data_IF_359481710058
#
_entry.id   IF_359481710058
#
_cell.length_a   1.000
_cell.length_b   1.000
_cell.length_c   1.000
_cell.angle_alpha   90.00
_cell.angle_beta   90.00
_cell.angle_gamma   90.00
#
_symmetry.space_group_name_H-M   'P 1'
#
loop_
_entity.id
_entity.type
_entity.pdbx_description
1 polymer ?
#
# COMPACT_ATOMS: atom_id res chain seq x y z
N UNK A 1 -5.70 -77.20 32.75
CA UNK A 1 -6.79 -78.44 33.23
C UNK A 1 -5.89 -78.25 34.40
N UNK A 2 -6.70 -78.96 35.26
CA UNK A 2 -7.24 -78.45 36.98
C UNK A 2 -6.24 -79.78 37.46
N UNK A 3 -5.53 -79.44 38.66
CA UNK A 3 -4.67 -80.67 39.39
C UNK A 3 -5.07 -80.93 40.54
N UNK A 4 -6.30 -81.12 41.25
CA UNK A 4 -6.47 -81.52 42.47
C UNK A 4 -5.08 -81.50 43.78
N UNK A 5 -5.18 -80.90 44.57
CA UNK A 5 -4.49 -81.57 46.03
C UNK A 5 -5.22 -82.08 47.16
N UNK A 6 -4.98 -83.07 47.28
CA UNK A 6 -5.94 -83.88 48.38
C UNK A 6 -4.60 -85.25 48.49
N UNK A 7 -3.71 -85.79 49.33
CA UNK A 7 -4.32 -85.87 50.65
C UNK A 7 -3.36 -86.34 51.37
N UNK A 8 -2.21 -85.61 52.65
CA UNK A 8 -1.89 -85.84 53.55
C UNK A 8 -2.95 -85.58 55.18
N UNK A 9 -2.59 -85.98 56.39
CA UNK A 9 -2.04 -86.86 56.80
C UNK A 9 -2.48 -88.19 57.35
N UNK A 10 -2.27 -89.69 57.25
CA UNK A 10 -2.85 -90.33 57.74
C UNK A 10 -2.21 -90.78 59.55
N UNK A 11 -2.40 -89.97 60.83
CA UNK A 11 -1.66 -89.92 61.95
C UNK A 11 -2.92 -90.65 62.25
N UNK A 12 -2.34 -92.03 62.87
CA UNK A 12 -3.25 -92.56 63.70
C UNK A 12 -2.27 -93.76 64.34
N UNK A 13 -1.86 -92.11 65.87
CA UNK A 13 -2.36 -93.29 67.53
C UNK A 13 -1.24 -94.42 67.83
N UNK A 14 -0.10 -94.74 68.35
CA UNK A 14 0.40 -94.83 69.57
C UNK A 14 -0.97 -95.45 70.68
N UNK A 15 -0.21 -96.80 70.87
CA UNK A 15 -0.90 -97.56 71.77
C UNK A 15 0.13 -98.33 72.23
N UNK A 16 0.81 -97.39 73.33
CA UNK A 16 0.96 -97.71 74.67
C UNK A 16 1.67 -98.75 75.37
N UNK A 17 2.93 -98.44 75.98
CA UNK A 17 3.52 -99.04 77.08
C UNK A 17 3.91 -100.19 77.19
N UNK A 18 4.96 -101.48 77.13
CA UNK A 18 5.34 -102.43 78.04
C UNK A 18 7.07 -101.89 78.53
N UNK A 19 7.14 -101.62 79.66
CA UNK A 19 8.02 -102.26 80.40
C UNK A 19 9.76 -101.69 79.89
N UNK A 20 10.40 -101.00 80.44
CA UNK A 20 11.66 -100.13 80.54
C UNK A 20 12.56 -101.47 79.59
N UNK A 21 12.62 -101.53 78.25
CA UNK A 21 13.55 -101.77 77.56
C UNK A 21 13.57 -100.67 76.25
N UNK A 22 14.85 -100.11 76.95
CA UNK A 22 15.33 -99.36 75.35
C UNK A 22 15.61 -100.26 73.73
N UNK A 23 14.87 -99.71 73.02
CA UNK A 23 14.85 -100.30 71.86
C UNK A 23 16.28 -100.87 71.48
N UNK A 24 17.44 -101.84 71.26
CA UNK A 24 18.87 -101.85 71.07
C UNK A 24 19.26 -101.30 70.02
N UNK A 25 18.10 -100.18 69.01
CA UNK A 25 18.25 -99.31 67.97
C UNK A 25 18.61 -98.26 68.19
N UNK A 26 17.90 -97.56 69.28
CA UNK A 26 18.32 -96.36 69.87
C UNK A 26 19.27 -95.90 71.67
N UNK A 27 20.02 -97.05 71.43
CA UNK A 27 21.27 -97.06 72.21
C UNK A 27 22.18 -96.59 71.38
N UNK A 28 23.08 -95.76 72.18
CA UNK A 28 24.47 -95.15 71.92
C UNK A 28 25.20 -96.57 71.48
N UNK A 29 26.20 -96.29 70.98
CA UNK A 29 27.37 -97.56 70.93
C UNK A 29 27.97 -97.38 72.20
N UNK A 30 28.32 -97.23 72.89
CA UNK A 30 28.31 -96.82 74.51
C UNK A 30 27.40 -98.27 75.50
N UNK A 31 26.17 -96.96 75.54
CA UNK A 31 24.88 -97.77 75.93
C UNK A 31 24.99 -99.70 75.69
N UNK A 32 25.01 -100.00 74.30
CA UNK A 32 25.33 -100.94 73.91
C UNK A 32 26.29 -101.70 74.59
N UNK A 33 27.74 -101.36 74.36
CA UNK A 33 28.78 -102.04 74.64
C UNK A 33 28.85 -102.04 76.32
N UNK A 34 28.28 -101.12 77.18
CA UNK A 34 28.03 -101.12 78.89
C UNK A 34 27.28 -102.09 79.41
N UNK A 35 25.96 -102.88 78.14
CA UNK A 35 25.55 -103.96 78.80
C UNK A 35 26.10 -104.95 78.47
N UNK A 36 26.77 -105.34 77.24
CA UNK A 36 27.23 -106.37 77.24
C UNK A 36 28.89 -107.38 77.77
N UNK A 37 29.26 -105.74 78.48
CA UNK A 37 30.72 -106.14 79.35
C UNK A 37 29.47 -106.57 80.76
N UNK A 38 28.53 -106.21 81.13
CA UNK A 38 28.20 -106.73 82.98
C UNK A 38 27.71 -108.22 82.22
N UNK A 39 27.07 -108.05 80.82
CA UNK A 39 26.66 -109.78 80.45
C UNK A 39 28.09 -110.70 80.44
N UNK A 40 28.87 -110.07 79.45
CA UNK A 40 29.69 -111.50 79.47
C UNK A 40 31.18 -111.21 79.84
N UNK A 41 31.54 -110.49 80.71
CA UNK A 41 32.65 -109.87 81.07
C UNK A 41 34.35 -110.34 80.70
N UNK A 42 34.27 -109.94 79.41
CA UNK A 42 35.36 -109.90 78.29
C UNK A 42 36.33 -108.41 77.84
N UNK A 43 37.22 -109.23 78.36
CA UNK A 43 38.52 -107.87 78.86
C UNK A 43 38.37 -106.99 77.07
N UNK A 44 37.99 -107.28 76.02
CA UNK A 44 38.19 -106.59 74.57
C UNK A 44 37.67 -105.63 74.55
N UNK A 45 35.90 -105.57 75.35
CA UNK A 45 34.93 -104.54 75.04
C UNK A 45 35.45 -103.52 75.03
N UNK A 46 36.41 -103.03 75.40
CA UNK A 46 36.95 -101.58 75.44
C UNK A 46 37.48 -101.14 73.88
N UNK A 47 37.89 -102.14 73.51
CA UNK A 47 38.57 -102.14 71.93
C UNK A 47 37.72 -102.06 71.11
N UNK A 48 36.50 -103.05 71.37
CA UNK A 48 35.56 -102.96 70.58
C UNK A 48 34.71 -101.57 70.14
N UNK A 49 34.28 -101.13 71.71
CA UNK A 49 33.79 -99.67 72.18
C UNK A 49 34.53 -98.63 70.71
N UNK A 50 35.71 -98.50 70.99
CA UNK A 50 36.40 -97.35 70.35
C UNK A 50 36.19 -97.72 68.94
N UNK A 51 36.60 -98.73 68.12
CA UNK A 51 36.64 -99.32 66.86
C UNK A 51 34.93 -98.55 66.88
N UNK A 52 34.02 -99.27 67.27
CA UNK A 52 32.71 -98.75 66.86
C UNK A 52 32.20 -97.39 66.76
N UNK A 53 32.86 -96.34 67.80
CA UNK A 53 32.31 -95.14 68.25
C UNK A 53 33.55 -94.19 66.81
N UNK A 54 34.46 -94.89 66.51
CA UNK A 54 35.10 -94.00 65.66
C UNK A 54 34.82 -94.56 63.70
N UNK A 55 34.09 -95.82 63.81
CA UNK A 55 33.16 -95.76 62.55
C UNK A 55 31.80 -94.87 62.23
N UNK A 56 31.25 -94.88 63.34
CA UNK A 56 30.10 -94.44 63.80
C UNK A 56 30.74 -92.52 63.56
N UNK A 57 31.89 -92.05 64.12
CA UNK A 57 32.08 -90.41 63.89
C UNK A 57 32.85 -90.61 62.31
N UNK A 58 33.56 -91.43 61.50
CA UNK A 58 33.62 -91.56 60.35
C UNK A 58 32.46 -91.70 59.07
N UNK A 59 31.34 -92.25 59.49
CA UNK A 59 30.08 -92.89 58.54
C UNK A 59 29.55 -91.21 58.92
N UNK A 60 29.41 -90.52 60.12
CA UNK A 60 28.63 -89.15 60.81
C UNK A 60 29.24 -87.90 59.93
N UNK A 61 30.40 -88.07 59.42
CA UNK A 61 31.62 -87.16 58.35
C UNK A 61 31.03 -87.40 57.35
N UNK A 62 30.90 -88.42 56.77
CA UNK A 62 30.59 -89.13 55.18
C UNK A 62 29.30 -88.75 54.84
N UNK A 63 28.33 -89.10 56.02
CA UNK A 63 26.77 -88.05 55.87
C UNK A 63 26.59 -86.60 55.96
N UNK A 64 27.39 -86.00 56.44
CA UNK A 64 27.95 -84.37 56.39
C UNK A 64 27.94 -84.29 54.70
N UNK A 65 29.38 -84.82 54.42
CA UNK A 65 29.87 -84.80 52.84
C UNK A 65 28.90 -84.31 52.09
N UNK A 66 28.20 -85.78 52.14
CA UNK A 66 27.40 -86.41 51.09
C UNK A 66 26.09 -85.59 51.03
N UNK A 67 25.48 -84.81 52.33
CA UNK A 67 24.92 -83.96 52.14
C UNK A 67 25.02 -82.40 51.56
N UNK A 68 26.53 -82.02 51.88
CA UNK A 68 26.69 -80.82 51.53
C UNK A 68 26.98 -81.05 49.87
N UNK A 69 27.38 -82.47 49.37
CA UNK A 69 27.52 -82.33 47.32
C UNK A 69 26.04 -82.39 47.03
N UNK A 70 25.27 -83.14 48.23
CA UNK A 70 23.79 -83.06 47.13
C UNK A 70 22.91 -81.78 47.45
N UNK A 71 23.37 -80.79 47.87
CA UNK A 71 22.59 -79.59 48.10
C UNK A 71 23.29 -78.32 47.40
N UNK A 72 24.64 -78.89 46.84
CA UNK A 72 25.42 -78.21 45.81
C UNK A 72 25.24 -79.03 44.31
N UNK A 73 24.45 -80.09 44.41
CA UNK A 73 24.00 -80.83 43.22
C UNK A 73 22.65 -79.64 42.38
N UNK A 74 21.46 -80.04 43.70
CA UNK A 74 20.86 -78.94 44.03
C UNK A 74 20.56 -77.54 43.46
N UNK A 75 21.95 -77.15 44.21
CA UNK A 75 21.68 -75.28 43.51
C UNK A 75 22.51 -75.68 42.05
N UNK A 76 23.51 -76.01 41.74
CA UNK A 76 23.89 -76.13 40.16
C UNK A 76 22.92 -76.12 39.40
N UNK A 77 21.70 -77.35 39.88
CA UNK A 77 20.79 -78.06 38.73
C UNK A 77 19.69 -76.65 38.50
N UNK A 78 19.37 -76.01 39.60
CA UNK A 78 18.44 -75.25 39.29
C UNK A 78 19.36 -73.83 38.85
N UNK A 79 21.17 -73.43 39.11
CA UNK A 79 21.47 -72.08 38.03
C UNK A 79 21.36 -72.67 36.53
N UNK A 80 21.58 -74.10 36.34
CA UNK A 80 21.27 -74.71 34.87
C UNK A 80 20.18 -74.43 34.05
N UNK A 81 19.19 -74.71 35.11
CA UNK A 81 17.53 -74.67 34.23
C UNK A 81 17.24 -72.89 34.32
N UNK A 82 17.57 -71.82 35.24
CA UNK A 82 17.38 -70.45 34.95
C UNK A 82 18.55 -70.19 33.57
N UNK A 83 19.51 -70.44 33.49
CA UNK A 83 20.34 -70.51 32.22
C UNK A 83 19.69 -70.86 31.14
N UNK A 84 18.86 -72.20 30.67
CA UNK A 84 18.65 -72.46 30.17
C UNK A 84 17.18 -71.79 29.62
N UNK A 85 16.52 -71.40 30.58
CA UNK A 85 15.16 -70.33 30.89
C UNK A 85 15.60 -69.08 29.66
N UNK A 86 16.68 -68.67 30.15
CA UNK A 86 17.38 -67.33 29.42
C UNK A 86 17.57 -67.70 27.87
N UNK A 87 18.19 -68.70 27.74
CA UNK A 87 18.95 -68.75 26.40
C UNK A 87 17.71 -69.08 25.65
N UNK A 88 16.49 -69.43 25.80
CA UNK A 88 14.85 -69.88 25.18
C UNK A 88 14.12 -68.74 24.56
N UNK A 89 14.13 -68.25 25.82
CA UNK A 89 13.44 -66.66 25.70
C UNK A 89 14.41 -65.85 25.03
N UNK A 90 15.58 -65.77 24.76
CA UNK A 90 16.56 -64.88 23.67
C UNK A 90 16.44 -65.64 22.51
N UNK A 91 16.28 -66.77 21.62
CA UNK A 91 15.84 -67.76 20.72
C UNK A 91 14.39 -67.17 20.45
N UNK A 92 13.49 -67.04 21.11
CA UNK A 92 12.58 -66.83 20.45
C UNK A 92 12.28 -65.50 20.06
N UNK A 93 12.73 -64.42 21.10
CA UNK A 93 12.84 -62.89 20.65
C UNK A 93 14.02 -62.95 19.19
N UNK A 94 14.90 -63.75 19.08
CA UNK A 94 15.49 -63.65 17.96
C UNK A 94 14.88 -64.16 16.01
N UNK A 95 13.99 -65.46 16.87
CA UNK A 95 12.83 -65.58 15.82
C UNK A 95 12.00 -64.86 15.24
N UNK A 96 11.50 -63.96 16.56
CA UNK A 96 10.37 -63.19 16.43
C UNK A 96 10.88 -61.80 15.97
N UNK A 97 12.20 -61.59 15.61
CA UNK A 97 13.02 -60.53 14.79
C UNK A 97 13.24 -61.32 13.55
N UNK A 98 13.55 -61.95 13.38
CA UNK A 98 13.70 -62.67 11.50
C UNK A 98 12.32 -62.38 10.80
N UNK A 99 11.28 -62.98 11.71
CA UNK A 99 9.97 -62.89 11.10
C UNK A 99 9.56 -61.74 10.70
N UNK A 100 9.39 -60.38 11.86
CA UNK A 100 9.68 -59.20 11.41
C UNK A 100 10.36 -58.23 9.98
N UNK A 101 11.53 -58.81 10.10
CA UNK A 101 12.63 -58.79 8.95
C UNK A 101 11.93 -58.78 7.38
N UNK A 102 11.65 -60.23 7.60
CA UNK A 102 10.95 -60.99 6.08
C UNK A 102 9.42 -60.35 5.76
N UNK A 103 8.94 -59.90 7.13
CA UNK A 103 7.30 -59.42 6.67
C UNK A 103 7.78 -57.88 6.06
N UNK A 104 8.82 -56.77 6.51
CA UNK A 104 9.04 -55.91 6.11
C UNK A 104 9.79 -55.46 4.65
N UNK A 105 10.32 -56.61 4.40
CA UNK A 105 10.87 -57.10 3.47
C UNK A 105 9.88 -57.19 2.13
N UNK A 106 8.68 -57.95 2.39
CA UNK A 106 7.77 -58.34 1.60
C UNK A 106 6.91 -56.88 1.60
N UNK A 107 6.76 -56.29 2.27
CA UNK A 107 6.01 -55.12 2.77
C UNK A 107 6.63 -54.52 1.48
N UNK A 108 8.07 -53.85 1.58
CA UNK A 108 8.91 -53.01 0.62
C UNK A 108 8.58 -53.69 -0.62
N UNK A 109 8.77 -54.96 -1.56
CA UNK A 109 8.41 -55.57 -2.47
C UNK A 109 7.14 -55.61 -3.03
N UNK A 110 7.00 -55.33 -2.09
CA UNK A 110 4.74 -55.31 -2.30
C UNK A 110 4.18 -53.76 -2.77
N UNK A 111 4.89 -53.04 -1.83
CA UNK A 111 4.33 -51.35 -1.82
C UNK A 111 4.93 -50.89 -3.35
N UNK A 112 5.32 -51.73 -4.38
CA UNK A 112 5.34 -51.07 -5.72
C UNK A 112 6.44 -49.66 -5.32
N UNK A 113 7.23 -49.85 -4.93
CA UNK A 113 8.20 -48.62 -4.61
C UNK A 113 9.41 -49.18 -5.45
N UNK A 114 9.17 -49.47 -6.91
CA UNK A 114 10.28 -49.78 -7.83
C UNK A 114 11.59 -48.71 -7.77
N UNK A 115 12.74 -49.47 -7.06
CA UNK A 115 13.57 -48.17 -7.23
C UNK A 115 13.99 -47.35 -8.57
N UNK A 116 13.28 -48.05 -9.62
CA UNK A 116 13.33 -47.49 -11.03
C UNK A 116 12.17 -46.54 -10.85
N UNK A 117 11.41 -46.76 -10.59
CA UNK A 117 9.64 -45.89 -10.41
C UNK A 117 10.54 -44.54 -10.02
N UNK A 118 11.19 -44.49 -8.40
CA UNK A 118 12.12 -43.69 -7.82
C UNK A 118 12.70 -42.54 -8.73
N UNK A 119 14.10 -43.65 -9.34
CA UNK A 119 14.99 -42.68 -10.14
C UNK A 119 13.94 -42.17 -10.97
N UNK A 120 13.12 -42.81 -11.79
CA UNK A 120 12.53 -41.72 -13.07
C UNK A 120 11.97 -40.48 -12.14
N UNK A 121 11.17 -40.56 -10.66
CA UNK A 121 10.13 -39.70 -10.24
C UNK A 121 11.42 -38.22 -9.95
N UNK A 122 13.07 -39.07 -9.55
CA UNK A 122 13.75 -37.72 -9.02
C UNK A 122 14.57 -37.31 -10.17
N UNK A 123 14.64 -37.72 -11.47
CA UNK A 123 15.10 -37.05 -12.34
C UNK A 123 14.49 -36.47 -13.27
N UNK A 124 12.48 -36.48 -13.18
CA UNK A 124 11.94 -35.52 -13.45
C UNK A 124 11.92 -34.49 -12.82
N UNK A 125 12.28 -34.40 -11.37
CA UNK A 125 11.84 -33.71 -10.23
C UNK A 125 13.44 -32.62 -10.49
N UNK A 126 14.31 -33.30 -10.86
CA UNK A 126 15.69 -32.63 -11.34
C UNK A 126 15.17 -31.48 -12.54
N UNK A 127 14.84 -32.38 -13.03
CA UNK A 127 14.74 -31.86 -14.68
C UNK A 127 13.82 -30.20 -14.91
N UNK A 128 12.63 -30.67 -13.55
CA UNK A 128 11.43 -29.31 -13.59
C UNK A 128 12.17 -28.46 -12.36
N UNK A 129 13.22 -28.66 -11.55
CA UNK A 129 13.85 -27.76 -10.84
C UNK A 129 14.68 -26.83 -11.62
N UNK A 130 15.87 -27.91 -12.47
CA UNK A 130 16.33 -26.80 -13.82
C UNK A 130 15.49 -26.28 -14.50
N UNK A 131 14.51 -26.50 -15.08
CA UNK A 131 13.77 -25.36 -15.59
C UNK A 131 13.45 -24.39 -14.49
N UNK A 132 12.38 -24.70 -13.43
CA UNK A 132 12.26 -23.65 -12.91
C UNK A 132 13.52 -22.51 -12.01
N UNK A 133 14.82 -22.99 -12.19
CA UNK A 133 15.70 -21.99 -11.94
C UNK A 133 16.07 -20.97 -13.38
N UNK A 134 15.90 -21.79 -14.73
CA UNK A 134 15.90 -21.26 -15.65
C UNK A 134 14.82 -19.90 -15.76
N UNK A 135 13.83 -20.13 -16.24
CA UNK A 135 12.52 -19.50 -15.57
C UNK A 135 12.66 -17.95 -14.60
N UNK A 136 12.84 -18.53 -13.61
CA UNK A 136 13.24 -17.54 -12.54
C UNK A 136 14.26 -16.10 -13.08
N UNK A 137 15.58 -17.04 -13.48
CA UNK A 137 16.52 -15.83 -14.14
C UNK A 137 15.92 -14.95 -15.30
N UNK A 138 15.16 -15.87 -15.98
CA UNK A 138 14.62 -14.72 -16.78
C UNK A 138 13.56 -14.00 -16.46
N UNK A 139 13.18 -13.59 -15.31
CA UNK A 139 11.89 -13.10 -14.33
C UNK A 139 12.94 -11.87 -14.03
N UNK A 140 14.22 -12.06 -13.28
CA UNK A 140 15.17 -11.61 -12.64
C UNK A 140 15.52 -10.45 -13.57
N UNK A 141 15.47 -11.56 -15.10
CA UNK A 141 16.40 -9.79 -15.63
C UNK A 141 15.68 -9.13 -16.28
N UNK A 142 14.08 -9.50 -16.79
CA UNK A 142 13.32 -9.13 -16.73
C UNK A 142 12.77 -7.56 -15.50
N UNK A 143 12.93 -8.07 -14.73
CA UNK A 143 12.80 -6.73 -13.26
C UNK A 143 13.67 -6.41 -13.17
N UNK A 144 14.94 -6.47 -13.17
CA UNK A 144 16.01 -5.24 -13.74
C UNK A 144 15.74 -4.04 -14.80
N UNK A 145 15.56 -4.75 -16.00
CA UNK A 145 15.18 -3.95 -17.07
C UNK A 145 13.68 -3.18 -16.90
N UNK A 146 12.40 -3.28 -16.39
CA UNK A 146 11.34 -2.87 -15.61
C UNK A 146 12.62 -1.93 -14.75
N UNK A 147 12.92 -1.99 -13.53
CA UNK A 147 13.68 -0.91 -12.79
C UNK A 147 14.17 0.16 -13.85
N UNK A 148 14.99 -0.13 -14.26
CA UNK A 148 15.58 0.50 -15.32
C UNK A 148 14.56 1.47 -15.80
N UNK A 149 13.31 1.66 -16.53
CA UNK A 149 12.68 2.25 -17.31
C UNK A 149 11.88 2.88 -16.43
N UNK A 150 11.70 2.63 -15.16
CA UNK A 150 10.87 3.15 -13.73
C UNK A 150 11.97 4.21 -13.91
N UNK A 151 13.09 4.57 -13.75
CA UNK A 151 13.92 5.20 -12.95
C UNK A 151 13.71 6.31 -14.05
N UNK A 152 14.39 6.09 -15.58
CA UNK A 152 14.10 7.25 -16.32
C UNK A 152 12.54 7.84 -16.74
N UNK A 153 11.77 6.74 -16.41
CA UNK A 153 10.57 7.67 -16.63
C UNK A 153 10.43 8.85 -15.22
N UNK A 154 10.82 8.40 -14.03
CA UNK A 154 10.46 9.02 -12.68
C UNK A 154 11.64 10.16 -13.14
N UNK A 155 12.63 9.97 -14.19
CA UNK A 155 13.55 11.48 -14.02
C UNK A 155 12.71 12.15 -15.10
N UNK A 156 11.77 11.56 -15.89
CA UNK A 156 11.14 12.71 -16.92
C UNK A 156 9.88 13.27 -16.76
N UNK A 157 9.53 12.37 -15.46
CA UNK A 157 8.17 13.39 -14.48
C UNK A 157 8.19 14.54 -13.94
N UNK A 158 9.67 14.61 -13.19
CA UNK A 158 10.77 15.57 -12.27
C UNK A 158 10.51 16.74 -13.25
N UNK A 159 11.35 16.64 -14.23
CA UNK A 159 11.65 17.47 -15.88
C UNK A 159 10.03 18.09 -16.13
N UNK A 160 9.14 17.39 -16.35
CA UNK A 160 8.00 18.01 -16.79
C UNK A 160 7.20 18.80 -15.80
N UNK A 161 7.53 18.39 -14.27
CA UNK A 161 6.66 18.39 -13.30
C UNK A 161 7.28 20.26 -13.27
N UNK A 162 8.93 20.19 -13.39
CA UNK A 162 9.68 21.48 -13.40
C UNK A 162 9.21 22.39 -14.66
N UNK A 163 9.08 21.78 -15.94
CA UNK A 163 8.25 22.78 -17.02
C UNK A 163 6.69 23.17 -16.39
N UNK A 164 6.49 22.22 -16.17
CA UNK A 164 4.81 22.89 -15.65
C UNK A 164 4.83 24.16 -14.57
N UNK A 165 6.00 23.81 -13.85
CA UNK A 165 5.49 25.15 -13.05
C UNK A 165 6.06 26.22 -13.63
N UNK A 166 7.18 26.29 -14.48
CA UNK A 166 7.80 27.19 -15.12
C UNK A 166 6.56 27.96 -16.02
N UNK A 167 5.69 27.23 -16.95
CA UNK A 167 4.51 27.51 -17.49
C UNK A 167 3.64 28.56 -16.48
N UNK A 168 3.45 27.89 -15.30
CA UNK A 168 2.39 28.33 -15.09
C UNK A 168 3.07 29.58 -13.95
N UNK A 169 4.25 29.62 -13.57
CA UNK A 169 4.36 30.85 -13.45
C UNK A 169 4.78 32.03 -14.70
N UNK A 170 4.85 31.80 -15.57
CA UNK A 170 4.52 32.68 -16.76
C UNK A 170 3.09 33.24 -16.98
N UNK A 171 2.66 31.63 -17.14
CA UNK A 171 0.90 32.66 -17.32
C UNK A 171 0.53 33.06 -16.47
N UNK A 172 1.11 32.91 -15.16
CA UNK A 172 0.63 34.11 -14.03
C UNK A 172 0.64 35.62 -14.10
N UNK A 173 2.14 35.91 -14.33
CA UNK A 173 2.91 37.45 -15.34
C UNK A 173 2.10 37.81 -15.94
N UNK A 174 1.91 36.59 -17.05
CA UNK A 174 0.62 37.54 -18.16
C UNK A 174 -0.24 37.93 -17.83
N UNK A 175 -1.15 37.05 -17.23
CA UNK A 175 -2.50 37.27 -16.33
C UNK A 175 -2.42 38.74 -15.68
N UNK A 176 -0.85 38.95 -14.70
CA UNK A 176 -1.02 40.40 -14.33
C UNK A 176 -0.88 40.94 -14.96
N UNK A 177 -0.17 41.28 -15.99
CA UNK A 177 0.13 42.26 -17.04
C UNK A 177 -1.35 42.79 -18.05
N UNK A 178 -1.87 41.45 -18.58
CA UNK A 178 -3.34 41.77 -19.22
C UNK A 178 -4.38 42.75 -18.16
N UNK A 179 -4.40 42.11 -16.84
CA UNK A 179 -4.88 43.20 -15.70
C UNK A 179 -4.68 44.23 -16.03
N UNK A 180 -3.58 44.75 -16.00
CA UNK A 180 -2.74 46.00 -15.61
C UNK A 180 -2.96 46.89 -16.71
N UNK A 181 -3.31 46.22 -17.92
CA UNK A 181 -3.52 47.00 -19.27
C UNK A 181 -4.88 47.38 -19.42
N UNK A 182 -5.56 46.11 -18.80
CA UNK A 182 -7.52 46.33 -18.80
C UNK A 182 -7.48 47.47 -17.82
N UNK A 183 -6.70 47.61 -16.45
CA UNK A 183 -7.37 48.69 -15.51
C UNK A 183 -6.97 49.93 -16.60
N UNK A 184 -5.53 50.39 -17.21
CA UNK A 184 -5.50 51.27 -17.89
C UNK A 184 -6.61 51.81 -18.79
N UNK A 185 -6.87 50.60 -20.07
CA UNK A 185 -7.82 50.99 -20.94
C UNK A 185 -9.12 51.48 -20.51
N UNK A 186 -9.52 50.75 -19.08
CA UNK A 186 -11.02 51.21 -18.45
C UNK A 186 -10.65 52.75 -18.30
N UNK A 187 -9.81 53.01 -17.21
CA UNK A 187 -9.41 54.55 -16.48
C UNK A 187 -9.39 55.36 -17.66
N UNK A 188 -8.62 55.52 -19.37
CA UNK A 188 -8.71 56.18 -20.52
C UNK A 188 -10.18 56.48 -20.99
N UNK A 189 -10.94 54.77 -20.75
CA UNK A 189 -12.00 55.12 -21.37
C UNK A 189 -13.04 56.19 -20.29
N UNK A 190 -13.07 55.75 -18.81
CA UNK A 190 -13.65 56.90 -18.20
C UNK A 190 -13.15 58.55 -18.61
N UNK A 191 -12.14 58.67 -18.91
CA UNK A 191 -11.64 59.86 -19.07
C UNK A 191 -12.53 60.22 -20.57
N UNK A 192 -12.20 59.51 -21.21
CA UNK A 192 -12.91 60.02 -22.52
C UNK A 192 -14.21 60.04 -22.65
N UNK A 193 -15.08 59.67 -21.97
CA UNK A 193 -16.62 59.43 -21.40
C UNK A 193 -17.12 61.13 -20.73
N UNK A 194 -15.86 61.20 -19.90
CA UNK A 194 -16.27 62.54 -18.76
C UNK A 194 -15.70 64.09 -20.44
N UNK A 195 -15.14 63.56 -21.19
CA UNK A 195 -15.08 64.64 -22.29
C UNK A 195 -15.88 64.44 -23.05
N UNK A 196 -16.60 63.78 -23.59
CA UNK A 196 -17.32 63.79 -24.37
C UNK A 196 -18.89 64.34 -24.09
N UNK A 197 -19.09 64.36 -22.81
CA UNK A 197 -20.15 64.55 -21.88
C UNK A 197 -20.27 66.03 -21.53
N UNK A 198 -18.43 66.86 -21.35
CA UNK A 198 -18.69 68.09 -21.24
C UNK A 198 -18.55 68.83 -22.77
N UNK A 199 -17.95 68.19 -24.08
CA UNK A 199 -18.25 68.51 -25.69
C UNK A 199 -19.62 68.46 -25.99
N UNK A 200 -20.63 67.68 -25.61
CA UNK A 200 -21.87 67.82 -25.67
C UNK A 200 -22.70 68.70 -24.86
N UNK A 201 -22.43 68.91 -23.89
CA UNK A 201 -22.95 70.14 -22.76
C UNK A 201 -22.48 71.32 -23.36
N UNK A 202 -21.48 71.69 -23.98
CA UNK A 202 -20.85 73.00 -24.90
C UNK A 202 -21.31 72.50 -26.29
N UNK A 203 -21.70 72.22 -27.02
CA UNK A 203 -22.47 71.80 -28.70
C UNK A 203 -23.39 72.38 -27.76
N UNK A 204 -24.47 71.93 -26.73
CA UNK A 204 -25.75 72.05 -26.27
C UNK A 204 -26.15 73.72 -26.01
N UNK A 205 -25.36 74.29 -25.33
CA UNK A 205 -24.85 75.61 -24.97
C UNK A 205 -24.64 76.43 -26.12
N UNK A 206 -23.47 76.38 -26.96
CA UNK A 206 -23.72 77.17 -28.24
C UNK A 206 -24.38 76.82 -29.25
N UNK A 207 -25.44 75.93 -29.11
CA UNK A 207 -27.15 75.90 -30.37
C UNK A 207 -28.08 76.87 -29.60
N UNK A 208 -27.89 76.58 -28.11
CA UNK A 208 -29.25 77.85 -27.73
C UNK A 208 -28.38 79.36 -28.19
N UNK A 209 -27.41 79.78 -27.92
CA UNK A 209 -26.98 81.11 -28.20
C UNK A 209 -26.58 81.20 -29.79
N UNK A 210 -26.68 80.45 -30.93
CA UNK A 210 -26.72 80.57 -32.13
C UNK A 210 -28.26 81.09 -32.34
N UNK A 211 -29.48 80.28 -31.58
CA UNK A 211 -30.43 80.11 -31.76
C UNK A 211 -30.98 81.70 -31.33
N UNK A 212 -30.62 82.40 -30.48
CA UNK A 212 -30.99 83.95 -29.83
C UNK A 212 -30.01 84.67 -30.84
N UNK A 213 -29.03 84.43 -30.96
CA UNK A 213 -28.68 85.35 -32.21
C UNK A 213 -29.00 85.32 -33.65
N UNK A 214 -30.26 84.26 -34.49
CA UNK A 214 -31.19 84.05 -34.96
C UNK A 214 -32.11 85.13 -34.85
N UNK A 215 -32.56 84.82 -34.45
CA UNK A 215 -33.96 85.64 -33.55
C UNK A 215 -33.09 87.06 -33.50
N UNK A 216 -32.28 87.56 -32.85
CA UNK A 216 -31.86 88.77 -32.84
C UNK A 216 -31.19 89.48 -33.91
N UNK A 217 -30.65 88.55 -35.13
CA UNK A 217 -30.81 89.23 -36.47
C UNK A 217 -32.03 88.92 -36.91
N UNK A 218 -32.77 88.66 -36.70
CA UNK A 218 -34.23 88.83 -37.39
C UNK A 218 -34.79 90.10 -36.95
N UNK A 219 -34.76 90.44 -35.71
CA UNK A 219 -35.02 91.76 -35.43
C UNK A 219 -34.50 92.74 -35.76
N UNK A 220 -33.37 92.78 -35.68
CA UNK A 220 -32.54 93.72 -36.73
C UNK A 220 -32.76 93.96 -38.02
N UNK A 221 -32.64 93.10 -38.98
CA UNK A 221 -32.93 92.89 -40.43
C UNK A 221 -34.49 93.52 -39.80
N UNK A 222 -35.64 93.34 -39.47
CA UNK A 222 -37.04 93.86 -39.66
C UNK A 222 -37.04 95.43 -39.07
N UNK A 223 -36.09 95.87 -37.96
CA UNK A 223 -35.88 97.33 -37.81
C UNK A 223 -34.89 97.70 -38.85
N UNK A 224 -34.49 97.42 -39.61
CA UNK A 224 -33.97 98.01 -40.90
C UNK A 224 -35.07 98.35 -41.87
N UNK A 225 -35.19 97.25 -42.21
CA UNK A 225 -36.59 97.36 -43.06
C UNK A 225 -37.43 98.34 -42.86
N UNK A 226 -37.84 98.64 -41.47
CA UNK A 226 -38.79 99.61 -40.97
C UNK A 226 -38.33 100.81 -41.04
N UNK A 227 -36.55 101.14 -41.21
CA UNK A 227 -36.15 102.55 -41.12
C UNK A 227 -35.72 102.09 -42.66
N UNK A 228 -35.32 101.63 -43.56
CA UNK A 228 -35.50 102.09 -44.79
C UNK A 228 -36.44 102.22 -45.69
N UNK A 229 -38.00 101.91 -45.12
CA UNK A 229 -39.01 102.46 -45.71
C UNK A 229 -39.63 104.12 -44.84
N UNK A 230 -38.97 104.39 -43.94
CA UNK A 230 -39.42 105.76 -42.64
C UNK A 230 -38.59 106.74 -43.98
N UNK A 231 -37.22 106.37 -44.41
CA UNK A 231 -36.60 107.13 -44.98
C UNK A 231 -36.82 107.51 -46.96
N UNK A 232 -37.51 106.32 -46.91
CA UNK A 232 -37.83 106.33 -48.50
C UNK A 232 -39.48 107.47 -48.37
N UNK A 233 -40.04 107.45 -47.27
CA UNK A 233 -41.31 108.74 -46.94
C UNK A 233 -40.70 109.57 -47.35
N UNK A 234 -39.49 110.09 -46.47
CA UNK A 234 -38.67 111.09 -46.06
C UNK A 234 -38.03 111.61 -47.25
N UNK A 235 -37.27 111.11 -48.12
CA UNK A 235 -36.86 111.35 -49.29
C UNK A 235 -37.68 111.62 -50.41
N UNK A 236 -39.22 111.25 -50.42
CA UNK A 236 -40.48 111.64 -51.22
C UNK A 236 -40.88 112.64 -51.15
N UNK A 237 -40.95 113.05 -49.05
CA UNK A 237 -41.04 114.17 -48.83
C UNK A 237 -40.20 115.31 -49.11
N UNK A 238 -39.28 115.21 -48.84
CA UNK A 238 -37.88 116.24 -49.67
C UNK A 238 -37.96 116.34 -50.82
N UNK A 239 -38.24 115.71 -51.74
CA UNK A 239 -38.30 115.67 -53.51
C UNK A 239 -39.52 116.78 -53.83
N UNK A 240 -40.64 116.18 -52.84
CA UNK A 240 -42.05 117.47 -53.13
C UNK A 240 -41.50 118.84 -52.34
N UNK A 241 -40.87 118.47 -51.28
CA UNK A 241 -40.82 120.17 -50.97
C UNK A 241 -39.35 120.89 -51.58
N UNK A 242 -38.68 120.25 -52.26
CA UNK A 242 -37.73 120.89 -53.33
C UNK A 242 -38.43 121.34 -54.58
N UNK A 243 -39.34 120.43 -55.36
CA UNK A 243 -40.37 120.56 -56.05
C UNK A 243 -41.33 122.07 -55.62
N UNK A 244 -41.64 121.84 -54.31
CA UNK A 244 -42.59 123.44 -54.11
C UNK A 244 -41.68 124.44 -54.02
N UNK A 245 -40.37 124.29 -53.34
CA UNK A 245 -39.51 125.36 -52.97
C UNK A 245 -39.19 125.79 -54.87
N UNK A 246 -39.29 124.95 -55.68
CA UNK A 246 -38.54 125.27 -57.33
C UNK A 246 -39.66 126.15 -57.97
N UNK A 247 -40.88 125.73 -57.73
CA UNK A 247 -42.45 126.06 -57.84
C UNK A 247 -42.12 128.07 -56.92
N UNK A 248 -41.79 127.72 -55.92
CA UNK A 248 -41.82 129.27 -55.30
C UNK A 248 -40.59 130.06 -55.86
N UNK A 249 -39.77 129.46 -56.32
CA UNK A 249 -38.62 130.18 -57.21
C UNK A 249 -38.45 130.69 -58.62
N UNK A 250 -39.97 129.89 -59.18
CA UNK A 250 -40.36 130.13 -60.51
C UNK A 250 -41.61 131.45 -60.88
N UNK A 251 -42.04 131.72 -59.31
CA UNK A 251 -42.82 132.60 -59.34
C UNK A 251 -42.60 134.11 -59.30
N UNK A 252 -41.24 134.30 -58.73
CA UNK A 252 -40.61 135.86 -59.10
C UNK A 252 -39.34 136.27 -59.59
N UNK A 253 -39.20 137.02 -60.21
CA UNK A 253 -37.53 137.65 -60.55
C UNK A 253 -36.85 136.99 -61.66
N UNK A 254 -36.74 136.99 -62.72
CA UNK A 254 -35.63 138.47 -63.06
C UNK A 254 -34.58 138.07 -64.09
N UNK A 255 -34.35 138.15 -64.95
CA UNK A 255 -33.53 138.87 -65.63
C UNK A 255 -32.04 139.17 -65.32
N UNK A 256 -31.17 138.61 -64.66
CA UNK A 256 -29.85 138.92 -65.34
C UNK A 256 -28.45 138.06 -65.31
N UNK A 257 -28.06 138.21 -66.35
CA UNK A 257 -26.89 137.28 -66.14
C UNK A 257 -25.72 137.52 -65.83
N UNK A 258 -24.69 136.52 -65.81
CA UNK A 258 -22.80 136.54 -65.98
C UNK A 258 -22.23 135.61 -64.72
N UNK A 259 -21.51 134.67 -65.71
CA UNK A 259 -20.38 133.66 -66.04
C UNK A 259 -19.02 133.64 -64.43
N UNK A 260 -18.58 132.43 -64.70
CA UNK A 260 -17.52 132.32 -64.07
C UNK A 260 -18.01 131.07 -62.86
N UNK A 261 -17.63 130.30 -62.01
CA UNK A 261 -16.10 129.77 -62.93
C UNK A 261 -16.64 127.83 -61.80
N UNK A 262 -15.83 127.12 -62.38
CA UNK A 262 -15.30 125.76 -61.58
C UNK A 262 -14.70 125.73 -60.41
N UNK A 263 -14.80 125.03 -59.74
CA UNK A 263 -13.83 123.96 -58.71
C UNK A 263 -14.34 122.79 -59.27
N UNK A 264 -13.11 121.65 -60.10
CA UNK A 264 -13.18 120.29 -59.36
C UNK A 264 -12.80 120.31 -57.91
N UNK A 265 -14.07 118.71 -57.21
CA UNK A 265 -13.55 117.83 -56.12
C UNK A 265 -14.23 116.55 -56.55
N UNK A 266 -13.97 116.11 -56.89
CA UNK A 266 -12.89 115.05 -57.00
C UNK A 266 -12.50 114.00 -56.04
N UNK A 267 -13.66 112.72 -55.50
CA UNK A 267 -13.36 112.32 -54.91
C UNK A 267 -14.13 110.82 -55.13
N UNK A 268 -13.30 109.72 -56.11
CA UNK A 268 -13.83 108.25 -56.19
C UNK A 268 -13.68 107.76 -54.94
N UNK A 269 -15.03 107.48 -54.69
CA UNK A 269 -14.65 106.60 -53.57
C UNK A 269 -14.73 105.12 -54.49
N UNK A 270 -13.59 104.09 -54.33
CA UNK A 270 -13.61 103.11 -54.70
C UNK A 270 -14.64 101.96 -54.20
N UNK A 271 -16.11 101.97 -55.69
CA UNK A 271 -16.82 100.62 -54.76
C UNK A 271 -15.86 99.69 -55.50
N UNK A 272 -15.12 98.67 -54.38
CA UNK A 272 -14.24 97.44 -54.48
C UNK A 272 -15.50 96.28 -54.84
N UNK A 273 -15.43 96.10 -56.00
CA UNK A 273 -16.20 95.12 -56.58
C UNK A 273 -16.28 94.15 -55.50
N UNK A 274 -17.00 92.87 -56.00
CA UNK A 274 -16.84 91.46 -55.75
C UNK A 274 -15.71 91.00 -54.53
N UNK A 275 -16.85 90.91 -53.94
CA UNK A 275 -16.82 89.27 -53.37
C UNK A 275 -18.01 88.87 -52.66
N UNK A 276 -18.93 88.11 -53.92
CA UNK A 276 -19.72 87.54 -53.85
C UNK A 276 -19.33 86.06 -53.38
N UNK A 277 -18.84 86.12 -52.28
CA UNK A 277 -18.72 84.45 -51.26
C UNK A 277 -19.59 83.39 -52.45
N UNK A 278 -19.32 82.86 -53.23
CA UNK A 278 -20.16 81.91 -54.02
C UNK A 278 -20.26 80.89 -53.05
N UNK A 279 -21.60 79.99 -52.94
CA UNK A 279 -21.59 79.14 -52.03
C UNK A 279 -20.58 77.72 -52.06
N UNK A 280 -20.14 77.36 -50.88
CA UNK A 280 -19.37 76.59 -50.17
C UNK A 280 -20.26 75.99 -50.99
N UNK A 281 -19.85 74.60 -51.93
CA UNK A 281 -20.35 73.60 -52.16
C UNK A 281 -19.79 72.64 -51.33
N UNK A 282 -21.24 72.32 -50.60
CA UNK A 282 -21.33 70.86 -49.66
C UNK A 282 -21.13 69.84 -50.47
N UNK A 283 -19.83 69.54 -50.16
CA UNK A 283 -19.26 68.49 -50.49
C UNK A 283 -20.15 66.99 -50.02
N UNK A 284 -20.99 66.46 -50.43
CA UNK A 284 -21.83 65.67 -50.25
C UNK A 284 -20.37 64.28 -50.03
N UNK A 285 -19.89 64.30 -49.02
CA UNK A 285 -19.28 62.67 -48.77
C UNK A 285 -20.22 61.79 -48.63
N UNK A 286 -20.14 61.49 -50.12
CA UNK A 286 -20.76 59.89 -50.56
C UNK A 286 -20.16 59.07 -50.11
N UNK A 287 -19.72 58.77 -48.59
CA UNK A 287 -18.32 57.73 -48.34
C UNK A 287 -18.80 56.22 -48.78
N UNK A 288 -17.98 56.04 -50.04
CA UNK A 288 -18.30 54.35 -50.51
C UNK A 288 -18.37 53.51 -49.15
N UNK A 289 -19.12 52.41 -48.88
CA UNK A 289 -18.96 51.45 -48.03
C UNK A 289 -17.56 50.77 -48.43
N UNK A 290 -16.81 50.93 -47.59
CA UNK A 290 -15.78 50.18 -47.23
C UNK A 290 -15.99 48.36 -47.19
N UNK A 291 -15.12 47.57 -48.34
CA UNK A 291 -15.58 46.18 -47.69
C UNK A 291 -14.79 45.83 -46.57
N UNK A 292 -15.99 45.16 -45.53
CA UNK A 292 -15.43 44.10 -44.93
C UNK A 292 -14.78 43.07 -45.63
N UNK A 293 -13.34 42.52 -44.50
CA UNK A 293 -13.03 41.36 -45.35
C UNK A 293 -14.05 40.18 -44.42
N UNK A 294 -14.76 39.44 -45.11
CA UNK A 294 -15.36 37.97 -44.78
C UNK A 294 -14.49 37.14 -44.29
N UNK A 295 -14.35 37.12 -42.79
CA UNK A 295 -13.93 36.09 -41.85
C UNK A 295 -14.74 34.54 -42.33
N UNK A 296 -13.97 34.01 -43.00
CA UNK A 296 -14.86 32.17 -43.38
C UNK A 296 -15.21 31.71 -42.23
N UNK A 297 -16.10 31.45 -41.71
CA UNK A 297 -16.78 30.64 -40.70
C UNK A 297 -16.51 29.28 -41.12
N UNK A 298 -15.77 28.46 -40.74
CA UNK A 298 -15.94 27.33 -40.92
C UNK A 298 -16.84 26.68 -39.83
N UNK A 299 -17.97 26.88 -39.99
CA UNK A 299 -18.86 25.74 -39.11
C UNK A 299 -18.64 24.29 -39.54
N UNK A 300 -17.97 23.68 -38.19
CA UNK A 300 -17.61 22.20 -38.07
C UNK A 300 -19.14 21.86 -37.30
N UNK A 301 -19.84 21.20 -38.25
CA UNK A 301 -20.67 20.27 -37.57
C UNK A 301 -19.95 19.34 -37.01
N UNK A 302 -20.10 19.04 -35.83
CA UNK A 302 -19.90 17.98 -34.34
C UNK A 302 -21.24 17.41 -34.13
N UNK A 303 -21.96 16.18 -34.39
CA UNK A 303 -22.55 15.46 -34.28
C UNK A 303 -22.89 15.35 -32.67
N UNK A 304 -24.08 15.39 -32.17
CA UNK A 304 -24.39 15.17 -31.00
C UNK A 304 -24.46 13.60 -30.44
N UNK A 305 -23.85 13.18 -30.01
CA UNK A 305 -24.10 11.42 -29.50
C UNK A 305 -23.63 11.30 -27.96
N UNK A 306 -24.97 10.99 -27.45
CA UNK A 306 -25.56 10.29 -25.91
C UNK A 306 -23.92 10.40 -25.17
N UNK A 307 -24.00 10.55 -23.91
CA UNK A 307 -24.60 9.30 -22.73
C UNK A 307 -24.33 9.91 -21.17
N UNK A 308 -25.23 9.82 -20.08
CA UNK A 308 -24.74 10.18 -19.25
C UNK A 308 -23.57 9.51 -18.24
N UNK A 309 -22.88 10.25 -17.35
CA UNK A 309 -22.44 9.90 -16.31
C UNK A 309 -22.38 10.73 -15.26
N UNK A 310 -22.77 9.94 -13.38
CA UNK A 310 -23.29 11.02 -12.23
C UNK A 310 -22.25 11.80 -12.05
N UNK A 311 -22.62 12.93 -11.24
CA UNK A 311 -21.79 13.69 -10.65
C UNK A 311 -21.90 13.45 -9.47
N UNK A 312 -21.31 12.63 -8.25
CA UNK A 312 -21.55 12.40 -7.06
C UNK A 312 -20.28 13.85 -6.83
N UNK A 313 -20.74 14.33 -6.29
CA UNK A 313 -19.80 16.08 -5.85
C UNK A 313 -20.19 15.35 -4.05
N UNK A 314 -19.24 14.75 -3.59
CA UNK A 314 -19.33 14.61 -1.88
C UNK A 314 -18.75 15.79 -1.33
N UNK A 315 -19.64 16.66 -0.83
CA UNK A 315 -18.92 17.87 -0.23
C UNK A 315 -18.46 17.60 1.21
N UNK A 316 -17.12 17.23 1.86
CA UNK A 316 -16.69 17.14 3.10
C UNK A 316 -16.91 17.93 4.31
N UNK A 317 -18.22 18.02 4.61
CA UNK A 317 -18.10 19.22 6.02
C UNK A 317 -17.34 18.52 7.01
N UNK A 318 -15.95 19.77 7.31
CA UNK A 318 -15.41 19.73 8.90
C UNK A 318 -16.03 20.22 9.55
N UNK A 319 -16.73 19.93 10.81
CA UNK A 319 -17.20 20.02 11.96
C UNK A 319 -15.58 20.73 12.65
N UNK A 320 -15.88 22.13 13.05
CA UNK A 320 -15.17 21.91 14.36
C UNK A 320 -15.94 21.63 15.71
N UNK A 321 -15.41 21.25 16.40
CA UNK A 321 -15.86 20.37 17.91
C UNK A 321 -14.69 20.47 18.72
N UNK A 322 -14.38 22.27 19.34
CA UNK A 322 -13.93 22.48 20.21
C UNK A 322 -14.34 21.74 21.44
N UNK A 323 -13.24 21.03 22.19
CA UNK A 323 -14.07 20.49 23.88
C UNK A 323 -12.60 20.56 24.55
N UNK A 324 -12.37 21.31 25.02
CA UNK A 324 -11.38 21.89 26.02
C UNK A 324 -11.23 20.06 26.84
N UNK A 325 -9.96 20.09 27.57
CA UNK A 325 -10.18 19.40 28.94
C UNK A 325 -8.66 19.22 29.00
N UNK A 326 -7.80 20.10 29.61
CA UNK A 326 -7.36 20.04 31.06
C UNK A 326 -6.57 19.21 31.16
N UNK A 327 -5.65 18.80 31.37
CA UNK A 327 -4.59 18.48 32.15
C UNK A 327 -3.01 18.79 32.21
N UNK A 328 -2.37 19.44 32.73
CA UNK A 328 -1.01 19.84 32.86
C UNK A 328 -0.32 19.05 33.62
N UNK A 329 0.62 19.01 33.28
CA UNK A 329 2.31 19.08 34.00
C UNK A 329 3.23 19.31 33.69
N UNK A 330 3.86 20.09 33.52
CA UNK A 330 5.35 20.15 33.34
C UNK A 330 6.47 19.51 34.02
N UNK A 331 7.65 19.02 33.12
CA UNK A 331 8.88 19.18 33.94
C UNK A 331 10.24 18.53 33.60
N UNK A 332 11.67 18.83 33.53
CA UNK A 332 12.72 17.98 33.27
C UNK A 332 12.76 17.19 32.09
N UNK A 333 13.66 17.87 31.31
CA UNK A 333 15.00 18.55 31.72
C UNK A 333 16.21 17.27 31.91
N UNK A 334 17.01 17.14 30.57
CA UNK A 334 18.31 16.91 30.52
C UNK A 334 19.25 17.17 29.32
N UNK A 335 19.47 17.53 28.79
CA UNK A 335 20.76 17.85 27.99
C UNK A 335 21.61 16.61 28.56
N UNK A 336 22.10 15.96 27.78
CA UNK A 336 23.79 15.67 27.41
C UNK A 336 24.08 15.27 26.32
N UNK A 337 25.21 16.19 25.95
CA UNK A 337 26.09 16.69 25.07
C UNK A 337 27.47 15.47 25.20
N UNK A 338 28.16 15.08 24.29
CA UNK A 338 29.34 14.82 23.76
C UNK A 338 29.85 13.75 24.91
N UNK A 339 31.06 12.94 24.23
CA UNK A 339 32.07 13.02 23.68
C UNK A 339 32.39 11.80 22.79
N UNK A 340 33.06 11.95 21.48
CA UNK A 340 34.16 11.13 20.76
C UNK A 340 35.29 10.50 21.73
N UNK A 341 36.19 9.72 21.10
CA UNK A 341 37.17 9.27 20.76
C UNK A 341 38.07 7.65 21.47
N UNK A 342 38.45 6.93 21.01
CA UNK A 342 39.49 6.17 20.56
C UNK A 342 39.64 5.43 21.65
N UNK A 343 40.53 4.31 21.59
CA UNK A 343 41.86 3.50 20.88
C UNK A 343 41.18 2.02 21.21
N UNK A 344 42.00 1.19 19.77
CA UNK A 344 43.16 0.14 20.07
C UNK A 344 42.49 -1.04 20.78
N UNK A 345 42.89 -2.02 19.19
CA UNK A 345 43.77 -3.28 19.85
C UNK A 345 42.82 -4.55 19.81
N UNK A 346 42.86 -5.77 19.18
CA UNK A 346 42.93 -6.62 19.18
C UNK A 346 44.43 -6.91 19.54
N UNK A 347 44.59 -8.18 20.12
CA UNK A 347 45.53 -8.91 19.64
C UNK A 347 44.72 -10.66 19.69
N UNK A 348 44.97 -11.26 18.51
CA UNK A 348 45.12 -12.78 18.73
C UNK A 348 45.45 -13.71 19.71
N UNK A 349 44.38 -14.50 20.43
CA UNK A 349 44.83 -15.71 21.70
C UNK A 349 44.25 -16.69 20.82
N UNK A 350 45.73 -17.61 20.37
CA UNK A 350 45.33 -18.89 19.59
C UNK A 350 45.33 -20.01 20.78
N UNK A 351 44.65 -20.34 21.74
CA UNK A 351 45.08 -21.33 22.69
C UNK A 351 43.88 -22.64 22.53
N UNK A 352 44.66 -23.85 21.66
CA UNK A 352 44.73 -25.13 21.69
C UNK A 352 43.08 -25.83 22.61
N UNK A 353 42.91 -26.63 21.16
CA UNK A 353 42.32 -27.78 21.35
C UNK A 353 42.67 -28.22 23.10
N UNK A 354 41.32 -29.20 23.59
CA UNK A 354 41.20 -30.67 24.09
C UNK A 354 40.08 -31.33 24.38
N UNK A 355 40.46 -31.84 22.93
CA UNK A 355 39.42 -33.52 22.59
C UNK A 355 39.57 -33.96 23.65
N UNK A 356 38.56 -34.31 24.64
CA UNK A 356 38.18 -35.56 25.02
C UNK A 356 36.41 -36.14 24.53
N UNK A 357 36.88 -37.15 23.90
CA UNK A 357 35.87 -38.36 23.60
C UNK A 357 36.04 -38.97 25.30
N UNK A 358 34.64 -38.77 25.35
CA UNK A 358 34.39 -40.21 26.07
C UNK A 358 32.52 -40.52 26.13
N UNK A 359 32.41 -41.29 25.23
CA UNK A 359 30.95 -41.92 24.91
C UNK A 359 30.28 -42.13 26.13
N UNK A 360 29.83 -41.92 26.31
CA UNK A 360 28.87 -42.79 27.11
C UNK A 360 27.06 -42.81 26.55
N UNK A 361 26.83 -43.81 26.31
CA UNK A 361 24.97 -43.96 26.19
C UNK A 361 24.36 -44.10 27.07
N UNK A 362 23.55 -43.58 27.70
CA UNK A 362 22.86 -43.62 29.26
C UNK A 362 21.44 -43.58 28.48
N UNK A 363 20.61 -44.38 27.96
CA UNK A 363 18.95 -44.40 28.10
C UNK A 363 19.03 -44.37 29.36
N UNK A 364 17.98 -43.80 29.72
CA UNK A 364 16.94 -43.50 30.95
C UNK A 364 15.93 -42.72 30.38
N UNK A 365 14.87 -43.54 30.24
CA UNK A 365 13.34 -43.68 30.07
C UNK A 365 12.97 -42.79 31.19
N UNK A 366 12.41 -41.18 31.24
CA UNK A 366 11.38 -40.84 32.19
C UNK A 366 10.20 -40.23 31.90
N UNK A 367 9.07 -40.94 31.76
CA UNK A 367 7.61 -40.51 31.57
C UNK A 367 7.27 -39.80 32.56
N UNK A 368 6.92 -38.22 31.98
CA UNK A 368 5.75 -37.36 32.74
C UNK A 368 5.27 -36.74 31.32
N UNK A 369 3.66 -37.83 31.05
CA UNK A 369 2.39 -37.16 31.80
C UNK A 369 1.99 -35.85 31.65
N UNK A 370 1.36 -35.36 31.12
CA UNK A 370 0.60 -34.18 31.10
C UNK A 370 0.33 -33.94 30.09
N UNK A 371 -0.87 -33.88 29.53
CA UNK A 371 -1.81 -33.52 27.87
C UNK A 371 -3.26 -33.34 28.56
N UNK A 372 -3.06 -32.48 29.03
CA UNK A 372 -4.31 -31.55 28.43
C UNK A 372 -4.30 -30.55 27.33
N UNK A 373 -4.97 -30.21 26.46
CA UNK A 373 -4.96 -29.20 25.64
C UNK A 373 -5.91 -29.04 24.59
N UNK A 374 -7.29 -29.20 24.58
CA UNK A 374 -8.48 -28.34 23.86
C UNK A 374 -8.70 -28.93 22.53
N UNK A 375 -10.35 -29.74 22.72
CA UNK A 375 -10.90 -29.92 21.40
C UNK A 375 -11.60 -28.69 21.51
N UNK A 376 -10.32 -28.56 19.54
CA UNK A 376 -10.98 -27.19 18.83
C UNK A 376 -12.57 -28.16 17.94
N UNK A 377 -13.31 -27.83 18.43
CA UNK A 377 -15.01 -27.91 17.47
C UNK A 377 -14.78 -27.07 16.09
N UNK A 378 -14.71 -27.75 15.15
CA UNK A 378 -15.13 -26.73 13.46
C UNK A 378 -15.81 -27.43 13.17
N UNK A 379 -17.04 -26.04 12.70
CA UNK A 379 -18.09 -26.86 12.30
C UNK A 379 -17.85 -26.86 10.25
N UNK A 380 -18.61 -27.95 9.81
CA UNK A 380 -18.60 -27.91 8.40
C UNK A 380 -18.69 -26.83 7.04
N UNK A 381 -17.94 -26.55 6.47
CA UNK A 381 -18.06 -25.41 5.09
C UNK A 381 -18.83 -26.21 4.68
N UNK A 382 -19.92 -25.04 3.93
CA UNK A 382 -20.95 -25.72 3.02
C UNK A 382 -20.19 -26.03 1.49
N UNK A 383 -20.60 -27.10 1.15
CA UNK A 383 -19.85 -26.92 -0.46
C UNK A 383 -21.26 -26.67 -1.16
N UNK A 384 -20.34 -25.35 -1.83
CA UNK A 384 -20.71 -24.65 -3.29
C UNK A 384 -20.87 -25.62 -4.45
N UNK A 385 -21.80 -26.16 -5.16
CA UNK A 385 -21.76 -26.74 -6.21
C UNK A 385 -21.21 -26.04 -7.39
N UNK A 386 -20.50 -25.83 -8.22
CA UNK A 386 -20.52 -25.46 -9.51
C UNK A 386 -20.08 -26.45 -10.82
N UNK A 387 -21.40 -26.52 -11.58
CA UNK A 387 -21.02 -27.31 -13.03
C UNK A 387 -20.24 -26.44 -13.51
N UNK A 388 -20.17 -27.33 -14.76
CA UNK A 388 -18.77 -27.04 -15.71
C UNK A 388 -19.78 -26.36 -17.17
N UNK A 389 -19.51 -25.26 -17.65
CA UNK A 389 -19.59 -25.02 -18.50
C UNK A 389 -18.38 -25.20 -20.18
N UNK A 390 -18.30 -26.14 -20.74
CA UNK A 390 -18.47 -25.13 -22.05
C UNK A 390 -17.69 -25.29 -23.19
N UNK A 391 -16.91 -25.87 -23.20
CA UNK A 391 -15.41 -25.99 -24.10
C UNK A 391 -16.36 -25.80 -25.79
N UNK A 392 -15.90 -24.31 -26.19
CA UNK A 392 -16.04 -23.45 -27.02
C UNK A 392 -14.58 -23.62 -27.84
N UNK A 393 -14.81 -24.19 -28.28
CA UNK A 393 -13.10 -24.30 -29.62
C UNK A 393 -13.56 -22.94 -30.91
N UNK A 394 -13.23 -21.93 -30.45
CA UNK A 394 -12.93 -20.79 -31.75
C UNK A 394 -11.74 -21.68 -32.96
N UNK A 395 -11.91 -22.07 -34.16
CA UNK A 395 -11.57 -21.83 -35.31
C UNK A 395 -11.28 -20.82 -35.41
N UNK A 396 -10.13 -20.43 -36.04
CA UNK A 396 -9.64 -18.77 -36.56
C UNK A 396 -9.52 -19.34 -38.19
N UNK A 397 -10.12 -19.08 -39.30
CA UNK A 397 -9.58 -19.36 -40.68
C UNK A 397 -8.78 -18.57 -41.07
N UNK A 398 -7.51 -19.32 -41.77
CA UNK A 398 -6.41 -18.59 -42.19
C UNK A 398 -7.18 -18.59 -43.52
N UNK A 399 -6.88 -16.88 -43.81
CA UNK A 399 -6.57 -16.73 -45.48
C UNK A 399 -6.34 -15.50 -45.85
N UNK A 400 -5.28 -15.13 -46.58
CA UNK A 400 -4.76 -13.89 -47.19
C UNK A 400 -3.99 -12.76 -46.69
N UNK A 401 -2.66 -12.57 -47.14
CA UNK A 401 -2.41 -12.15 -48.35
C UNK A 401 -0.98 -12.67 -48.82
N UNK A 402 -0.76 -13.09 -50.30
CA UNK A 402 0.39 -13.01 -50.95
C UNK A 402 0.05 -12.47 -52.36
N UNK A 403 1.10 -11.03 -52.60
CA UNK A 403 1.21 -10.71 -53.96
C UNK A 403 1.94 -9.37 -53.47
N UNK A 404 3.34 -9.26 -53.98
CA UNK A 404 3.99 -8.17 -54.62
C UNK A 404 5.15 -7.65 -53.45
#
# INVERSE_FOLDING_TARGET
MALQPKTEPGSLQSSISTTSQKHYSEMSISELVSLLRVVYQVEDFDKIEEELKYREDKVKVDIGSLREKLDLERLNSIEIEKRLKIREEQCKKGKQAQENYELLLKRMKQSGLDMDELRKRNVTLEKRMEQSGLDMDELRKRNVTLESEVCELKKKMVEDVKYVTELRTKLEEGKAENKSALDVLNMKNTELKEEIKKNLADIERLRTENDKLTDEKLERKTAFESLERKYGELSASVVKLENDVKLLLSEGASDCGNTEQEPNTGVSFAVKAEEVFDDYELENDTGEPVPFPKTKETHQYVKKGYKDVASENEIIAISDDDDDDDNGCPNQGLHREKAIAQENEHPQRVETFTRKRASDIQTSSRSTSSGDLYEMDHPPLKRVKTSPASSDTYHLPDHFLRRI
#
